data_IF_072028214706
#
_entry.id   IF_072028214706
#
_cell.length_a   1.000
_cell.length_b   1.000
_cell.length_c   1.000
_cell.angle_alpha   90.00
_cell.angle_beta   90.00
_cell.angle_gamma   90.00
#
_symmetry.space_group_name_H-M   'P 1'
#
loop_
_entity.id
_entity.type
_entity.pdbx_description
1 polymer ?
#
# COMPACT_ATOMS: atom_id res chain seq x y z
N UNK A 1 -20.68 -29.99 9.15
CA UNK A 1 -19.15 -29.18 8.68
C UNK A 1 -18.74 -29.71 7.59
N UNK A 2 -18.46 -29.03 6.26
CA UNK A 2 -17.90 -30.23 4.97
C UNK A 2 -16.21 -29.91 5.69
N UNK A 3 -15.85 -31.07 5.07
CA UNK A 3 -14.50 -31.67 5.62
C UNK A 3 -13.46 -30.27 4.59
N UNK A 4 -12.65 -30.16 5.55
CA UNK A 4 -11.87 -28.87 4.81
C UNK A 4 -10.67 -28.88 3.85
N UNK A 5 -10.57 -30.90 3.41
CA UNK A 5 -10.07 -30.82 2.24
C UNK A 5 -10.74 -30.38 1.27
N UNK A 6 -12.08 -31.29 1.28
CA UNK A 6 -12.74 -30.49 -0.01
C UNK A 6 -13.24 -29.40 -0.08
N UNK A 7 -13.52 -28.53 0.96
CA UNK A 7 -13.43 -27.06 0.83
C UNK A 7 -12.02 -26.45 0.13
N UNK A 8 -11.26 -26.65 0.57
CA UNK A 8 -9.95 -26.39 0.00
C UNK A 8 -9.39 -26.70 -1.61
N UNK A 9 -9.83 -27.48 -1.70
CA UNK A 9 -9.60 -28.24 -3.59
C UNK A 9 -10.87 -27.74 -4.11
N UNK A 10 -11.90 -27.36 -3.76
CA UNK A 10 -13.08 -26.62 -4.45
C UNK A 10 -12.64 -25.35 -4.66
N UNK A 11 -12.16 -24.81 -3.85
CA UNK A 11 -11.85 -22.90 -3.78
C UNK A 11 -10.24 -22.66 -5.25
N UNK A 12 -9.22 -24.20 -4.50
CA UNK A 12 -8.03 -23.90 -4.98
C UNK A 12 -8.68 -23.99 -6.68
N UNK A 13 -9.56 -25.16 -6.78
CA UNK A 13 -10.00 -25.56 -8.64
C UNK A 13 -10.52 -24.11 -8.82
N UNK A 14 -11.24 -22.74 -8.27
CA UNK A 14 -12.28 -21.96 -8.65
C UNK A 14 -10.61 -20.81 -8.66
N UNK A 15 -9.75 -20.92 -8.29
CA UNK A 15 -8.86 -19.56 -8.55
C UNK A 15 -8.34 -20.58 -9.11
N UNK A 16 -7.74 -21.33 -9.98
CA UNK A 16 -7.26 -22.20 -11.23
C UNK A 16 -7.94 -21.80 -12.32
N UNK A 17 -9.21 -22.14 -12.10
CA UNK A 17 -9.93 -21.31 -13.62
C UNK A 17 -9.79 -19.94 -13.21
N UNK A 18 -9.61 -19.13 -12.60
CA UNK A 18 -9.79 -18.07 -12.87
C UNK A 18 -8.11 -17.73 -13.19
N UNK A 19 -7.47 -18.14 -12.69
CA UNK A 19 -5.61 -18.12 -13.30
C UNK A 19 -5.74 -18.13 -14.89
N UNK A 20 -6.61 -19.12 -15.55
CA UNK A 20 -6.01 -19.75 -16.55
C UNK A 20 -7.27 -18.66 -17.84
N UNK A 21 -8.35 -18.03 -17.26
CA UNK A 21 -8.77 -17.13 -17.75
C UNK A 21 -8.18 -15.86 -17.72
N UNK A 22 -7.62 -15.31 -16.53
CA UNK A 22 -6.72 -14.17 -16.76
C UNK A 22 -5.21 -14.36 -17.80
N UNK A 23 -4.75 -15.36 -17.87
CA UNK A 23 -3.61 -15.76 -18.39
C UNK A 23 -3.62 -15.70 -20.19
N UNK A 24 -5.19 -16.09 -20.52
CA UNK A 24 -5.60 -16.04 -21.99
C UNK A 24 -5.79 -14.74 -22.32
N UNK A 25 -6.50 -13.50 -21.26
CA UNK A 25 -6.86 -12.12 -21.66
C UNK A 25 -5.77 -11.83 -21.60
N UNK A 26 -4.70 -12.35 -21.03
CA UNK A 26 -2.91 -11.86 -21.06
C UNK A 26 -2.74 -11.57 -22.41
N UNK A 27 -2.61 -12.97 -22.74
CA UNK A 27 -2.29 -12.96 -23.94
C UNK A 27 -2.73 -12.38 -24.98
N UNK A 28 -4.05 -12.49 -25.13
CA UNK A 28 -4.84 -11.52 -25.80
C UNK A 28 -4.63 -10.14 -26.24
N UNK A 29 -4.32 -9.43 -24.90
CA UNK A 29 -3.89 -8.20 -25.11
C UNK A 29 -2.59 -7.79 -24.74
N UNK A 30 -1.59 -8.65 -24.87
CA UNK A 30 -0.36 -8.76 -25.34
C UNK A 30 -0.02 -8.77 -26.81
N UNK A 31 -0.87 -9.74 -27.76
CA UNK A 31 -0.94 -10.02 -29.13
C UNK A 31 -1.42 -8.21 -29.64
N UNK A 32 -3.04 -7.83 -29.21
CA UNK A 32 -3.22 -6.71 -29.59
C UNK A 32 -2.19 -5.43 -29.66
N UNK A 33 -1.69 -5.65 -28.44
CA UNK A 33 -0.79 -4.11 -28.45
C UNK A 33 0.34 -4.42 -29.16
N UNK A 34 0.82 -5.49 -29.46
CA UNK A 34 2.17 -5.67 -30.80
C UNK A 34 1.51 -5.56 -31.73
N UNK A 35 0.51 -6.05 -32.22
CA UNK A 35 -1.00 -5.48 -33.60
C UNK A 35 -1.08 -3.89 -33.92
N UNK A 36 -1.21 -3.23 -32.55
CA UNK A 36 -1.30 -1.74 -32.64
C UNK A 36 -0.05 -0.73 -32.65
N UNK A 37 1.07 -1.89 -32.19
CA UNK A 37 2.27 -0.92 -32.24
C UNK A 37 2.40 -0.81 -33.85
N UNK A 38 2.49 -2.28 -35.05
CA UNK A 38 3.09 -2.56 -35.91
C UNK A 38 1.98 -1.45 -36.52
N UNK A 39 0.40 -1.26 -36.43
CA UNK A 39 -0.33 -0.33 -36.77
C UNK A 39 -0.16 0.95 -36.71
N UNK A 40 0.60 1.73 -35.80
CA UNK A 40 0.92 2.81 -35.81
C UNK A 40 2.32 3.09 -36.67
N UNK A 41 3.17 1.97 -36.39
CA UNK A 41 4.07 2.53 -37.28
C UNK A 41 3.67 2.49 -38.90
N UNK A 42 2.85 1.86 -39.23
CA UNK A 42 2.41 1.94 -40.50
C UNK A 42 1.63 3.04 -40.71
N UNK A 43 1.04 3.43 -40.00
CA UNK A 43 0.49 5.12 -39.97
C UNK A 43 1.51 6.28 -40.08
N UNK A 44 2.43 6.44 -39.28
CA UNK A 44 3.51 7.10 -39.23
C UNK A 44 4.09 6.67 -40.61
N UNK A 45 4.23 5.92 -40.72
CA UNK A 45 5.09 5.66 -42.19
C UNK A 45 3.97 6.13 -43.65
N UNK A 46 2.91 5.70 -43.58
CA UNK A 46 1.91 6.95 -44.40
C UNK A 46 1.53 8.23 -44.45
N UNK A 47 1.76 8.60 -43.01
CA UNK A 47 1.80 10.29 -42.85
C UNK A 47 2.57 11.34 -43.36
N UNK A 48 3.93 10.22 -42.60
CA UNK A 48 5.11 11.43 -43.01
C UNK A 48 5.85 11.08 -44.23
N UNK A 49 5.74 10.01 -44.75
CA UNK A 49 6.44 9.81 -46.12
C UNK A 49 5.34 9.62 -47.82
N UNK A 50 4.11 9.35 -47.60
CA UNK A 50 3.72 9.56 -48.06
C UNK A 50 2.64 10.84 -48.39
N UNK A 51 2.22 11.27 -46.76
CA UNK A 51 1.48 12.40 -47.15
C UNK A 51 0.29 11.86 -47.14
N UNK A 52 -0.33 10.65 -47.51
CA UNK A 52 -1.77 10.64 -47.88
C UNK A 52 -2.79 10.20 -46.59
N UNK A 53 -2.35 10.43 -45.10
CA UNK A 53 -3.26 9.85 -43.74
C UNK A 53 -2.52 11.15 -42.90
N UNK A 54 -4.10 11.46 -42.55
CA UNK A 54 -4.16 12.85 -41.84
C UNK A 54 -2.84 12.41 -40.01
N UNK A 55 -2.60 13.37 -39.79
CA UNK A 55 -1.54 12.96 -38.36
C UNK A 55 -2.77 12.46 -36.99
N UNK A 56 -4.20 13.25 -37.08
CA UNK A 56 -5.30 12.66 -36.23
C UNK A 56 -5.38 11.30 -36.02
N UNK A 57 -4.81 10.31 -36.66
CA UNK A 57 -4.94 8.90 -36.85
C UNK A 57 -3.97 8.35 -36.28
N UNK A 58 -2.78 8.91 -36.50
CA UNK A 58 -1.58 8.40 -35.45
C UNK A 58 -1.67 8.46 -33.76
N UNK A 59 -2.39 10.03 -33.44
CA UNK A 59 -2.74 10.55 -32.03
C UNK A 59 -4.11 9.38 -31.61
N UNK A 60 -4.78 9.04 -32.48
CA UNK A 60 -5.73 8.37 -32.31
C UNK A 60 -5.27 6.45 -31.73
N UNK A 61 -4.37 6.43 -32.67
CA UNK A 61 -3.65 4.64 -32.56
C UNK A 61 -2.78 4.98 -31.33
N UNK A 62 -2.11 5.95 -30.80
CA UNK A 62 -1.17 6.02 -29.55
C UNK A 62 -2.38 6.25 -28.52
N UNK A 63 -3.43 6.52 -28.57
CA UNK A 63 -4.52 6.74 -27.37
C UNK A 63 -5.15 5.68 -27.22
N UNK A 64 -5.52 5.00 -28.36
CA UNK A 64 -5.78 3.34 -28.12
C UNK A 64 -4.55 2.21 -27.69
N UNK A 65 -2.91 2.48 -28.23
CA UNK A 65 -2.06 2.01 -27.64
C UNK A 65 -1.93 1.97 -25.39
N UNK A 66 -2.27 3.08 -25.53
CA UNK A 66 -2.04 3.78 -23.90
C UNK A 66 -3.53 3.41 -23.17
N UNK A 67 -4.34 3.10 -23.91
CA UNK A 67 -6.11 2.16 -22.91
C UNK A 67 -5.21 0.77 -22.98
N UNK A 68 -4.92 0.21 -23.97
CA UNK A 68 -4.43 -1.12 -23.89
C UNK A 68 -3.30 -1.22 -23.03
N UNK A 69 -2.50 -0.72 -22.78
CA UNK A 69 -1.14 -0.89 -21.51
C UNK A 69 -1.93 -0.60 -19.80
N UNK A 70 -2.87 0.19 -19.91
CA UNK A 70 -3.90 0.25 -18.70
C UNK A 70 -4.36 -1.02 -18.22
N UNK A 71 -5.52 -0.97 -19.47
CA UNK A 71 -6.23 -2.67 -19.31
C UNK A 71 -5.32 -3.74 -19.37
N UNK A 72 -4.19 -3.94 -19.74
CA UNK A 72 -3.24 -4.99 -19.77
C UNK A 72 -2.38 -5.04 -18.08
N UNK A 73 -2.44 -3.99 -17.46
CA UNK A 73 -1.90 -3.47 -16.02
C UNK A 73 -2.99 -4.08 -15.28
N UNK A 74 -4.18 -3.89 -15.42
CA UNK A 74 -5.31 -4.49 -14.68
C UNK A 74 -5.49 -5.72 -15.03
N UNK A 75 -5.46 -6.20 -16.00
CA UNK A 75 -5.32 -8.24 -15.97
C UNK A 75 -4.15 -8.80 -15.14
N UNK A 76 -2.75 -7.98 -15.27
CA UNK A 76 -1.68 -8.36 -14.80
C UNK A 76 -1.66 -8.16 -13.13
N UNK A 77 -2.42 -7.70 -12.85
CA UNK A 77 -2.93 -7.41 -11.53
C UNK A 77 -3.57 -8.59 -11.07
N UNK A 78 -4.85 -8.45 -11.49
CA UNK A 78 -6.04 -9.66 -11.54
C UNK A 78 -5.71 -11.23 -11.39
N UNK A 79 -4.81 -11.39 -12.42
CA UNK A 79 -3.43 -12.48 -12.75
C UNK A 79 -2.90 -12.64 -10.97
N UNK A 80 -2.10 -12.21 -10.78
CA UNK A 80 -1.36 -12.06 -9.54
C UNK A 80 -1.88 -12.17 -8.18
N UNK A 81 -3.11 -11.49 -8.18
CA UNK A 81 -4.08 -11.78 -7.05
C UNK A 81 -4.86 -13.19 -7.21
N UNK A 82 -4.95 -13.65 -8.36
CA UNK A 82 -5.32 -14.91 -8.83
C UNK A 82 -4.49 -15.97 -8.21
N UNK A 83 -3.32 -16.16 -9.02
CA UNK A 83 -2.16 -16.56 -8.38
C UNK A 83 -1.86 -16.75 -6.86
N UNK A 84 -1.78 -15.57 -6.09
CA UNK A 84 -1.83 -15.54 -4.39
C UNK A 84 -2.92 -16.48 -4.11
N UNK A 85 -4.46 -16.43 -4.48
CA UNK A 85 -5.00 -17.57 -3.96
C UNK A 85 -4.93 -18.89 -4.54
N UNK A 86 -4.00 -19.17 -5.20
CA UNK A 86 -4.03 -20.60 -5.58
C UNK A 86 -2.21 -20.66 -4.69
N UNK A 87 -1.72 -19.96 -4.28
CA UNK A 87 -0.57 -20.42 -3.38
C UNK A 87 -1.13 -20.78 -1.61
N UNK A 88 -2.28 -19.74 -1.76
CA UNK A 88 -2.68 -20.14 -0.38
C UNK A 88 -3.43 -21.48 -0.24
N UNK A 89 -4.26 -21.84 -1.08
CA UNK A 89 -4.66 -23.05 -1.27
C UNK A 89 -3.89 -24.33 -1.26
N UNK A 90 -3.04 -23.79 -2.14
CA UNK A 90 -2.10 -25.02 -2.04
C UNK A 90 -0.97 -25.20 -0.89
N UNK A 91 -0.61 -24.41 -0.46
CA UNK A 91 -0.27 -24.32 1.02
C UNK A 91 -0.85 -25.09 2.60
N UNK A 92 -2.25 -24.49 2.35
CA UNK A 92 -3.02 -24.89 3.19
C UNK A 92 -3.27 -26.55 3.21
N UNK A 93 -3.82 -27.11 1.58
CA UNK A 93 -3.99 -28.66 1.18
C UNK A 93 -2.08 -29.65 1.80
N UNK A 94 -1.08 -28.98 1.94
CA UNK A 94 0.07 -29.34 2.19
C UNK A 94 0.16 -29.54 3.04
N UNK A 95 -0.47 -28.11 4.35
CA UNK A 95 -0.47 -28.49 6.06
C UNK A 95 -1.30 -29.55 6.56
N UNK A 96 -2.45 -29.05 5.55
CA UNK A 96 -3.53 -30.83 5.71
C UNK A 96 -2.85 -32.16 5.37
N UNK A 97 -1.84 -32.62 4.81
CA UNK A 97 -1.30 -33.44 4.38
C UNK A 97 -0.04 -33.76 4.88
N UNK A 98 0.41 -32.80 6.03
CA UNK A 98 1.52 -33.02 6.56
C UNK A 98 3.01 -32.59 6.32
N UNK A 99 2.90 -31.91 4.84
CA UNK A 99 3.86 -31.59 3.91
C UNK A 99 4.27 -30.04 3.81
N UNK A 100 4.24 -29.62 5.11
CA UNK A 100 4.47 -28.26 5.49
C UNK A 100 5.69 -27.96 6.01
N UNK A 101 6.51 -28.90 6.23
CA UNK A 101 8.01 -28.38 7.16
C UNK A 101 9.15 -27.88 5.72
N UNK A 102 9.45 -26.96 5.66
CA UNK A 102 10.37 -26.06 5.08
C UNK A 102 9.62 -25.23 4.22
N UNK A 103 8.53 -25.05 3.84
CA UNK A 103 7.44 -24.13 3.34
C UNK A 103 7.33 -23.10 3.70
N UNK A 104 7.15 -22.56 4.85
CA UNK A 104 6.74 -21.64 5.21
C UNK A 104 7.63 -20.40 6.13
N UNK A 105 7.46 -20.12 6.54
CA UNK A 105 8.50 -18.96 7.45
C UNK A 105 8.99 -19.91 9.14
N UNK A 106 10.30 -19.89 9.57
CA UNK A 106 10.38 -20.83 10.37
C UNK A 106 10.54 -20.03 11.76
N UNK A 107 10.64 -18.91 11.81
CA UNK A 107 10.59 -18.17 12.92
C UNK A 107 12.02 -18.49 13.28
N UNK A 108 13.33 -18.34 13.09
CA UNK A 108 14.04 -18.91 13.10
C UNK A 108 15.01 -17.17 14.20
N UNK A 109 14.69 -15.92 13.88
CA UNK A 109 14.93 -15.15 14.65
C UNK A 109 14.81 -15.11 15.81
N UNK A 110 12.97 -15.90 16.14
CA UNK A 110 12.60 -16.19 17.67
C UNK A 110 13.28 -17.03 18.40
N UNK A 111 14.17 -17.87 17.89
CA UNK A 111 14.70 -18.93 18.53
C UNK A 111 15.06 -18.78 20.24
N UNK A 112 16.35 -17.33 20.39
CA UNK A 112 16.82 -16.80 21.22
C UNK A 112 16.09 -16.66 22.41
N UNK A 113 15.94 -16.96 24.00
CA UNK A 113 15.68 -16.42 25.02
C UNK A 113 14.44 -17.21 25.66
N UNK A 114 14.22 -18.20 25.20
CA UNK A 114 13.37 -19.45 26.26
C UNK A 114 14.12 -20.71 26.63
N UNK A 115 13.94 -21.04 27.46
CA UNK A 115 14.51 -22.24 28.21
C UNK A 115 13.81 -23.64 27.79
N UNK A 116 12.86 -23.61 27.30
CA UNK A 116 12.40 -24.78 26.42
C UNK A 116 12.18 -24.26 24.54
N UNK A 117 12.25 -23.75 24.20
CA UNK A 117 11.90 -23.30 23.14
C UNK A 117 12.56 -24.16 21.44
N UNK A 118 14.03 -24.49 22.37
CA UNK A 118 14.60 -25.91 21.42
C UNK A 118 13.60 -27.10 21.68
N UNK A 119 13.36 -27.31 23.27
CA UNK A 119 12.98 -28.66 23.46
C UNK A 119 11.77 -29.23 22.89
N UNK A 120 10.57 -28.17 23.04
CA UNK A 120 9.28 -28.59 22.24
C UNK A 120 9.71 -27.73 20.55
N UNK A 121 10.59 -27.89 19.91
CA UNK A 121 10.78 -27.05 18.68
C UNK A 121 9.94 -25.94 18.37
N UNK A 122 9.58 -24.89 19.02
CA UNK A 122 8.90 -24.39 18.89
C UNK A 122 9.47 -23.14 17.71
N UNK A 123 10.39 -22.95 17.26
CA UNK A 123 10.92 -22.23 16.46
C UNK A 123 11.82 -22.53 15.19
N UNK A 124 12.25 -22.76 14.22
CA UNK A 124 13.01 -22.94 12.46
C UNK A 124 12.18 -24.25 11.77
N UNK A 125 13.01 -24.46 11.65
CA UNK A 125 12.26 -26.20 10.16
C UNK A 125 11.60 -26.81 10.57
N UNK A 126 10.56 -26.91 10.22
CA UNK A 126 9.71 -28.08 10.79
C UNK A 126 8.97 -27.67 12.17
N UNK A 127 9.08 -26.97 12.89
CA UNK A 127 8.56 -26.01 13.96
C UNK A 127 6.97 -26.02 14.39
N UNK A 128 6.82 -25.82 16.21
CA UNK A 128 4.75 -25.77 16.00
C UNK A 128 5.18 -24.11 14.94
N UNK A 129 6.03 -23.44 15.50
CA UNK A 129 5.79 -21.94 14.63
C UNK A 129 5.28 -21.84 13.37
N UNK A 130 6.30 -22.93 12.53
CA UNK A 130 6.01 -22.66 11.10
C UNK A 130 5.11 -23.23 10.76
N UNK A 131 4.46 -24.73 11.42
CA UNK A 131 3.44 -25.53 11.47
C UNK A 131 1.89 -24.06 11.67
N UNK A 132 1.89 -23.56 12.48
CA UNK A 132 0.75 -22.40 12.98
C UNK A 132 0.73 -21.12 12.44
N UNK A 133 1.73 -20.70 12.03
CA UNK A 133 2.41 -19.50 11.00
C UNK A 133 1.42 -19.14 9.76
N UNK A 134 0.16 -18.81 9.99
CA UNK A 134 -0.51 -18.16 8.73
C UNK A 134 -0.26 -16.25 8.38
N UNK A 135 0.34 -15.69 9.50
CA UNK A 135 0.69 -14.49 9.48
C UNK A 135 1.43 -13.76 7.96
N UNK A 136 1.15 -12.45 8.13
CA UNK A 136 1.85 -11.88 6.85
C UNK A 136 2.45 -10.83 7.12
N UNK A 137 2.52 -10.59 8.23
CA UNK A 137 2.93 -9.25 8.72
C UNK A 137 4.30 -9.23 9.48
N UNK A 138 5.30 -8.75 9.99
CA UNK A 138 6.28 -9.09 11.27
C UNK A 138 5.40 -8.97 12.54
N UNK A 139 4.69 -8.14 12.58
CA UNK A 139 4.04 -7.74 13.85
C UNK A 139 3.16 -8.71 14.04
N UNK A 140 2.56 -9.49 13.18
CA UNK A 140 1.75 -10.61 13.43
C UNK A 140 2.61 -11.91 13.91
N UNK A 141 4.06 -12.09 13.16
CA UNK A 141 4.62 -13.40 13.30
C UNK A 141 4.61 -12.83 14.46
N UNK A 142 5.88 -11.58 14.88
CA UNK A 142 6.06 -11.02 16.74
C UNK A 142 4.91 -11.95 17.63
N UNK A 143 3.63 -11.65 17.13
CA UNK A 143 2.31 -11.54 18.54
C UNK A 143 2.38 -13.12 18.30
N UNK A 144 2.53 -13.99 17.23
CA UNK A 144 2.20 -15.50 17.39
C UNK A 144 3.72 -15.73 18.22
N UNK A 145 4.43 -15.07 18.08
CA UNK A 145 5.67 -16.14 18.77
C UNK A 145 5.85 -15.94 20.10
N UNK A 146 5.54 -14.72 20.70
CA UNK A 146 5.53 -14.22 21.63
C UNK A 146 3.86 -15.38 22.49
N UNK A 147 3.02 -15.47 21.84
CA UNK A 147 1.77 -16.60 22.44
C UNK A 147 2.44 -17.86 22.68
N UNK A 148 3.32 -17.89 21.88
CA UNK A 148 4.25 -19.50 22.23
C UNK A 148 5.46 -19.40 22.79
N UNK A 149 5.58 -18.47 23.36
CA UNK A 149 6.71 -18.83 24.06
C UNK A 149 6.36 -18.41 25.74
N UNK A 150 5.04 -17.53 26.06
CA UNK A 150 4.40 -17.36 27.11
C UNK A 150 2.99 -17.91 27.20
N UNK A 151 2.21 -18.61 27.73
CA UNK A 151 1.10 -18.80 28.24
C UNK A 151 0.12 -17.68 28.49
N UNK A 152 -0.89 -17.28 28.38
CA UNK A 152 -1.89 -16.60 28.75
C UNK A 152 -3.06 -16.80 29.24
N UNK A 153 -3.49 -16.28 30.86
CA UNK A 153 -4.69 -16.80 31.73
C UNK A 153 -5.77 -17.15 30.88
N UNK A 154 -6.73 -17.89 31.57
CA UNK A 154 -7.75 -18.55 31.56
C UNK A 154 -9.06 -17.45 30.56
N UNK A 155 -8.84 -16.50 31.28
CA UNK A 155 -10.43 -15.59 30.67
C UNK A 155 -9.70 -15.15 28.93
N UNK A 156 -8.55 -14.91 28.77
CA UNK A 156 -7.70 -14.20 27.72
C UNK A 156 -7.70 -15.64 26.88
N UNK A 157 -7.33 -16.63 27.50
CA UNK A 157 -8.17 -18.13 26.51
C UNK A 157 -8.94 -18.40 26.19
N UNK A 158 -10.00 -17.81 26.85
CA UNK A 158 -10.68 -18.47 26.54
C UNK A 158 -11.54 -17.37 25.36
N UNK A 159 -11.23 -15.77 25.74
CA UNK A 159 -11.37 -15.31 24.94
C UNK A 159 -10.84 -15.72 23.49
N UNK A 160 -10.51 -15.75 23.16
CA UNK A 160 -9.10 -16.23 21.75
C UNK A 160 -10.18 -17.42 21.20
N UNK A 161 -10.19 -18.62 22.07
CA UNK A 161 -11.16 -19.06 21.50
C UNK A 161 -12.08 -19.06 20.37
N UNK A 162 -12.93 -18.39 21.38
CA UNK A 162 -14.86 -17.58 20.73
C UNK A 162 -14.12 -16.92 19.83
N UNK A 163 -12.92 -15.86 19.76
CA UNK A 163 -12.69 -15.46 18.64
C UNK A 163 -12.03 -16.37 16.91
N UNK A 164 -11.74 -17.39 17.53
CA UNK A 164 -11.09 -18.39 16.55
C UNK A 164 -12.40 -19.10 15.96
N UNK A 165 -13.21 -19.14 17.16
CA UNK A 165 -14.54 -20.02 16.61
C UNK A 165 -15.56 -19.32 15.71
N UNK A 166 -15.40 -17.95 16.03
CA UNK A 166 -16.04 -17.20 15.02
C UNK A 166 -15.73 -17.31 13.73
N UNK A 167 -14.17 -16.78 13.69
CA UNK A 167 -13.31 -16.86 12.33
C UNK A 167 -12.89 -18.10 11.40
N UNK A 168 -13.30 -19.10 12.07
CA UNK A 168 -13.32 -20.32 11.38
C UNK A 168 -14.11 -20.32 10.54
N UNK A 169 -15.39 -19.67 10.51
CA UNK A 169 -16.49 -20.01 9.77
C UNK A 169 -16.86 -18.57 8.78
N UNK A 170 -15.71 -17.99 8.77
CA UNK A 170 -15.79 -16.91 7.68
C UNK A 170 -14.14 -16.64 7.10
N UNK A 171 -15.00 -18.15 5.67
CA UNK A 171 -14.10 -18.45 5.07
C UNK A 171 -13.47 -17.40 4.08
N UNK A 172 -14.98 -16.72 3.61
CA UNK A 172 -14.43 -15.70 2.64
C UNK A 172 -13.94 -14.24 3.39
N UNK A 173 -14.11 -13.75 4.36
CA UNK A 173 -12.53 -13.12 5.17
C UNK A 173 -11.66 -13.62 5.27
N UNK A 174 -11.39 -14.34 5.80
CA UNK A 174 -10.33 -15.55 5.80
C UNK A 174 -9.24 -14.99 4.64
N UNK A 175 -9.68 -15.39 3.16
CA UNK A 175 -9.41 -15.73 1.78
C UNK A 175 -9.02 -14.25 1.70
N UNK A 176 -9.70 -13.35 1.53
CA UNK A 176 -9.33 -11.69 1.38
C UNK A 176 -8.79 -11.28 2.20
N UNK A 177 -8.46 -11.47 3.76
CA UNK A 177 -7.18 -10.96 4.25
C UNK A 177 -6.17 -11.48 3.87
N UNK A 178 -6.40 -13.17 3.69
CA UNK A 178 -4.60 -13.90 2.89
C UNK A 178 -4.27 -13.26 1.80
N UNK A 179 -5.02 -12.94 1.35
CA UNK A 179 -4.79 -12.26 -0.03
C UNK A 179 -4.48 -11.10 -0.42
N UNK A 180 -5.04 -10.34 0.34
CA UNK A 180 -4.74 -8.48 0.30
C UNK A 180 -3.19 -8.95 1.20
N UNK A 181 -3.15 -9.34 2.00
CA UNK A 181 -1.50 -9.07 2.85
C UNK A 181 -0.55 -9.41 1.90
N UNK A 182 -0.74 -10.78 0.91
CA UNK A 182 0.59 -11.07 0.01
C UNK A 182 0.62 -10.46 -1.10
N UNK A 183 -0.64 -9.52 -0.99
CA UNK A 183 -0.76 -8.42 -2.28
C UNK A 183 0.82 -7.18 -2.21
N UNK A 184 1.42 -7.17 -0.95
CA UNK A 184 2.71 -6.03 -1.36
C UNK A 184 3.45 -7.44 -0.38
N UNK A 185 4.78 -6.72 -0.30
CA UNK A 185 5.64 -7.01 0.51
C UNK A 185 5.39 -6.55 2.14
N UNK A 186 3.95 -6.50 2.64
CA UNK A 186 3.37 -6.65 3.84
C UNK A 186 4.57 -6.58 5.04
N UNK A 187 5.44 -7.77 4.71
CA UNK A 187 6.70 -8.12 5.45
C UNK A 187 7.84 -6.54 5.58
N UNK A 188 7.28 -5.40 5.49
CA UNK A 188 7.85 -4.12 6.18
C UNK A 188 7.11 -3.49 6.80
N UNK A 189 6.00 -3.94 7.63
CA UNK A 189 5.47 -2.95 8.69
C UNK A 189 6.02 -2.68 9.35
N UNK A 190 7.12 -3.03 9.64
CA UNK A 190 8.43 -2.69 10.38
C UNK A 190 8.68 -1.38 10.30
N UNK A 191 8.84 -0.93 8.72
CA UNK A 191 9.62 0.59 8.40
C UNK A 191 7.99 1.53 8.71
N UNK A 192 7.10 1.62 8.50
CA UNK A 192 5.89 2.29 8.99
C UNK A 192 5.14 1.81 10.65
N UNK A 193 5.77 0.87 11.71
CA UNK A 193 5.80 1.25 12.72
C UNK A 193 6.66 1.65 13.75
N UNK A 194 7.85 1.43 12.77
CA UNK A 194 9.40 2.66 13.14
C UNK A 194 8.87 3.99 12.93
N UNK A 195 8.51 4.08 12.16
CA UNK A 195 7.95 5.77 11.80
C UNK A 195 7.29 6.23 12.49
N UNK A 196 5.82 5.63 12.57
CA UNK A 196 4.58 5.56 13.91
C UNK A 196 5.01 5.78 15.26
N UNK A 197 6.58 5.04 15.79
CA UNK A 197 7.09 5.46 16.65
C UNK A 197 7.64 6.29 17.23
N UNK A 198 8.19 6.95 16.24
CA UNK A 198 9.13 8.34 15.97
C UNK A 198 8.03 9.53 16.90
N UNK A 199 9.11 10.64 17.45
CA UNK A 199 8.18 11.80 18.15
C UNK A 199 7.62 12.63 16.51
N UNK A 200 6.59 12.92 16.72
CA UNK A 200 6.22 13.85 15.71
C UNK A 200 6.95 14.84 15.86
N UNK A 201 7.32 15.81 14.64
CA UNK A 201 8.11 17.09 14.68
C UNK A 201 7.18 18.36 15.29
N UNK A 202 7.76 19.02 16.53
CA UNK A 202 7.33 19.95 16.99
C UNK A 202 7.44 21.15 16.10
N UNK A 203 6.18 21.30 15.24
CA UNK A 203 6.21 22.14 14.17
C UNK A 203 5.57 23.53 14.82
N UNK A 204 6.41 24.59 15.12
CA UNK A 204 5.26 26.05 15.69
C UNK A 204 4.42 25.90 15.22
N UNK A 205 2.90 26.77 15.59
CA UNK A 205 2.10 26.97 15.13
C UNK A 205 1.84 28.00 13.93
N UNK A 206 2.73 28.94 14.17
CA UNK A 206 2.81 30.14 12.80
C UNK A 206 3.56 29.86 11.65
N UNK A 207 4.33 28.32 11.36
CA UNK A 207 4.83 27.96 10.57
C UNK A 207 4.04 27.63 8.91
N UNK A 208 3.06 27.09 9.38
CA UNK A 208 1.98 26.43 8.37
C UNK A 208 1.46 27.79 7.84
N UNK A 209 1.17 28.81 8.59
CA UNK A 209 0.47 30.18 8.54
C UNK A 209 1.32 30.86 7.66
N UNK A 210 2.49 30.78 8.39
CA UNK A 210 3.81 31.53 7.12
C UNK A 210 3.98 30.93 6.03
N UNK A 211 3.80 29.85 5.53
CA UNK A 211 4.25 28.80 4.51
C UNK A 211 2.56 29.41 3.91
N UNK A 212 1.33 29.33 3.98
CA UNK A 212 -0.03 29.67 3.09
C UNK A 212 0.20 31.32 2.75
N UNK A 213 0.81 31.84 3.86
CA UNK A 213 1.01 33.35 3.65
C UNK A 213 1.80 33.53 2.37
N UNK A 214 2.90 33.00 2.27
CA UNK A 214 3.69 32.85 1.35
C UNK A 214 3.18 32.46 -0.01
N UNK A 215 2.55 31.22 -0.22
CA UNK A 215 1.87 31.12 -1.21
C UNK A 215 0.88 31.46 -1.76
N UNK A 216 0.32 32.68 -0.64
CA UNK A 216 -1.11 33.62 -1.06
C UNK A 216 -0.25 34.41 -1.77
N UNK A 217 0.65 35.06 -1.22
CA UNK A 217 1.59 36.25 -2.43
C UNK A 217 2.20 36.20 -2.84
N UNK A 218 2.86 34.71 -3.34
CA UNK A 218 3.40 35.19 -4.58
C UNK A 218 2.21 34.59 -5.88
N UNK A 219 0.86 33.53 -5.34
CA UNK A 219 -0.05 33.68 -6.51
C UNK A 219 -0.62 35.00 -6.92
N UNK A 220 -0.45 36.22 -5.26
CA UNK A 220 -0.80 37.70 -5.97
C UNK A 220 -0.04 38.40 -6.51
N UNK A 221 1.04 38.19 -6.36
CA UNK A 221 2.55 38.84 -7.36
C UNK A 221 2.37 38.25 -8.35
N UNK A 222 2.29 37.05 -8.81
CA UNK A 222 2.26 36.45 -10.35
C UNK A 222 1.32 37.18 -11.04
N UNK A 223 -0.17 36.76 -10.47
CA UNK A 223 -1.25 37.73 -11.16
C UNK A 223 -1.07 39.66 -11.37
N UNK A 224 -0.46 40.50 -10.32
CA UNK A 224 0.29 41.37 -10.37
C UNK A 224 1.07 41.32 -11.61
N UNK A 225 1.78 40.52 -11.94
CA UNK A 225 3.07 40.61 -13.13
C UNK A 225 2.26 40.31 -13.90
N UNK A 226 1.55 39.60 -14.15
CA UNK A 226 0.56 38.78 -15.40
C UNK A 226 -0.28 40.24 -16.16
N UNK A 227 -1.24 41.29 -15.35
CA UNK A 227 -1.40 41.97 -15.62
C UNK A 227 -0.48 43.31 -15.80
N UNK A 228 0.80 43.06 -15.77
CA UNK A 228 1.97 44.14 -16.12
C UNK A 228 1.95 45.62 -14.93
N UNK A 229 1.04 45.09 -13.66
CA UNK A 229 1.30 46.19 -12.78
C UNK A 229 2.93 46.36 -11.80
N UNK A 230 3.08 45.14 -11.68
CA UNK A 230 4.62 44.83 -11.70
C UNK A 230 5.83 44.24 -12.06
N UNK A 231 6.99 44.33 -12.63
CA UNK A 231 7.70 43.15 -12.95
C UNK A 231 8.11 41.89 -12.53
N UNK A 232 8.26 41.02 -13.35
CA UNK A 232 8.58 39.47 -13.19
C UNK A 232 9.80 39.68 -12.13
N UNK A 233 10.63 40.81 -12.15
CA UNK A 233 11.85 40.60 -10.97
C UNK A 233 11.62 40.08 -9.77
N UNK A 234 10.03 40.69 -9.24
CA UNK A 234 9.88 40.97 -8.03
C UNK A 234 9.15 39.55 -7.38
N UNK A 235 9.20 39.00 -8.42
CA UNK A 235 8.01 37.74 -8.28
C UNK A 235 9.42 36.72 -7.84
N UNK A 236 10.39 36.45 -8.75
CA UNK A 236 11.61 35.91 -8.65
C UNK A 236 12.25 36.52 -7.28
N UNK A 237 12.59 37.62 -7.23
CA UNK A 237 12.97 37.87 -5.88
C UNK A 237 12.41 37.16 -4.61
N UNK A 238 10.82 37.49 -4.78
CA UNK A 238 10.21 36.68 -3.60
C UNK A 238 10.55 35.05 -3.52
N UNK A 239 10.63 34.13 -4.40
CA UNK A 239 10.80 32.93 -5.09
C UNK A 239 12.06 32.46 -4.37
N UNK A 240 13.11 33.73 -4.25
CA UNK A 240 14.65 33.04 -3.55
C UNK A 240 14.56 33.33 -2.08
N UNK A 241 13.61 34.73 -1.77
CA UNK A 241 13.15 34.91 -0.44
C UNK A 241 13.08 33.42 0.15
N UNK A 242 12.04 32.62 -0.64
CA UNK A 242 11.35 31.69 -0.13
C UNK A 242 11.98 30.45 0.04
N UNK A 243 12.75 30.05 -0.68
CA UNK A 243 14.04 29.34 -1.30
C UNK A 243 14.99 29.26 -0.22
N UNK A 244 15.06 30.05 0.51
CA UNK A 244 16.15 30.35 1.75
C UNK A 244 15.49 30.36 3.08
N UNK A 245 13.90 30.70 3.45
CA UNK A 245 13.09 30.35 4.40
C UNK A 245 13.22 28.92 4.40
N UNK A 246 12.79 27.94 3.42
CA UNK A 246 12.30 26.40 3.17
C UNK A 246 14.06 26.00 3.71
N UNK A 247 14.92 26.80 3.01
CA UNK A 247 16.31 26.23 2.82
C UNK A 247 16.75 26.08 4.29
N UNK A 248 16.33 26.69 5.42
CA UNK A 248 16.44 26.39 6.97
C UNK A 248 15.26 25.49 7.49
N UNK A 249 14.00 25.00 6.75
CA UNK A 249 13.76 24.39 7.68
C UNK A 249 13.57 22.74 6.70
N UNK A 250 14.38 22.41 5.48
CA UNK A 250 14.34 22.17 4.76
C UNK A 250 14.62 20.11 5.34
N UNK A 251 16.13 20.49 6.22
CA UNK A 251 16.67 19.62 6.80
C UNK A 251 15.80 18.61 7.56
N UNK A 252 14.83 19.25 8.75
CA UNK A 252 13.55 19.07 9.35
C UNK A 252 12.45 18.47 9.00
N UNK A 253 11.84 19.18 7.70
CA UNK A 253 11.02 18.35 6.74
C UNK A 253 11.59 17.15 6.37
N UNK A 254 12.61 17.36 5.55
CA UNK A 254 13.21 16.51 4.59
C UNK A 254 13.55 14.80 5.70
N UNK A 255 13.50 15.33 6.50
CA UNK A 255 13.93 13.90 7.80
C UNK A 255 12.36 13.41 7.82
N UNK A 256 11.47 13.79 8.44
CA UNK A 256 10.17 13.77 7.96
C UNK A 256 9.36 12.66 6.90
N UNK A 257 10.02 13.13 5.70
CA UNK A 257 9.14 12.35 4.00
C UNK A 257 10.29 11.59 4.07
N UNK A 258 11.84 11.29 4.32
CA UNK A 258 12.21 10.60 3.34
C UNK A 258 12.19 9.51 4.59
N UNK A 259 11.98 9.69 5.86
CA UNK A 259 11.47 8.70 6.74
C UNK A 259 10.40 7.88 6.24
N UNK A 260 9.26 8.39 6.05
CA UNK A 260 8.16 7.41 5.46
C UNK A 260 8.57 6.31 4.34
N UNK A 261 9.60 6.36 3.30
CA UNK A 261 10.74 5.90 3.35
C UNK A 261 10.13 4.47 2.23
N UNK A 262 9.15 4.84 1.22
CA UNK A 262 8.13 4.28 0.54
C UNK A 262 8.00 2.83 0.71
N UNK A 263 6.67 2.26 -0.34
CA UNK A 263 5.68 3.13 -1.16
C UNK A 263 4.32 3.40 -0.38
N UNK A 264 3.98 4.49 -1.27
CA UNK A 264 2.01 4.77 -0.97
C UNK A 264 1.64 3.09 -1.62
N UNK A 265 1.92 2.49 -1.71
CA UNK A 265 1.21 1.54 -2.32
C UNK A 265 1.10 -0.17 -0.92
N UNK A 266 2.33 0.35 -0.09
CA UNK A 266 2.08 -0.53 1.15
C UNK A 266 0.72 0.33 1.68
N UNK A 267 0.59 1.32 2.30
CA UNK A 267 -0.38 2.32 3.01
C UNK A 267 -1.81 1.62 2.01
N UNK A 268 -1.64 1.85 0.92
CA UNK A 268 -3.11 1.20 0.11
C UNK A 268 -3.55 0.12 0.17
N UNK A 269 -2.69 -0.99 0.52
CA UNK A 269 -2.88 -2.30 0.76
C UNK A 269 -3.21 -2.66 2.08
N UNK A 270 -2.77 -1.71 3.26
CA UNK A 270 -2.81 -1.67 4.73
C UNK A 270 -4.35 -1.40 4.89
N UNK A 271 -4.47 0.39 4.11
CA UNK A 271 -6.15 0.91 3.43
C UNK A 271 -7.33 -0.42 3.53
N UNK A 272 -6.73 -0.86 2.56
CA UNK A 272 -7.88 -2.39 1.52
C UNK A 272 -8.17 -2.91 2.97
N UNK A 273 -7.23 -3.72 3.62
CA UNK A 273 -6.70 -4.44 4.89
C UNK A 273 -8.13 -4.12 5.88
N UNK A 274 -7.79 -2.70 6.60
CA UNK A 274 -8.18 -2.05 7.69
C UNK A 274 -9.73 -1.65 7.06
N UNK A 275 -10.28 -1.43 5.39
CA UNK A 275 -12.03 -1.89 5.06
C UNK A 275 -12.28 -3.09 5.13
N UNK A 276 -11.79 -4.05 4.77
CA UNK A 276 -12.16 -5.08 4.97
C UNK A 276 -12.35 -5.57 6.42
N UNK A 277 -11.57 -5.64 7.70
CA UNK A 277 -11.62 -5.62 9.18
C UNK A 277 -12.61 -4.92 9.44
N UNK A 278 -12.96 -3.50 8.69
CA UNK A 278 -13.89 -2.73 9.34
C UNK A 278 -15.18 -3.24 9.10
N UNK A 279 -15.29 -3.45 7.88
CA UNK A 279 -16.47 -4.10 7.19
C UNK A 279 -17.31 -5.09 7.42
N UNK A 280 -16.50 -6.04 8.26
CA UNK A 280 -16.46 -7.46 8.39
C UNK A 280 -17.73 -7.46 9.95
N UNK A 281 -18.59 -7.97 9.95
CA UNK A 281 -19.61 -8.44 11.14
C UNK A 281 -19.01 -9.28 12.02
N UNK A 282 -18.69 -8.77 13.43
CA UNK A 282 -17.72 -9.43 14.24
C UNK A 282 -18.80 -9.29 15.05
N UNK A 283 -18.72 -10.66 16.49
CA UNK A 283 -19.66 -10.72 17.62
C UNK A 283 -18.81 -11.04 18.80
N UNK A 284 -17.79 -12.00 18.53
CA UNK A 284 -16.83 -11.85 19.82
C UNK A 284 -16.25 -10.74 20.52
N UNK A 285 -16.31 -10.75 21.57
CA UNK A 285 -16.04 -9.62 22.65
C UNK A 285 -14.94 -9.30 21.93
N UNK A 286 -13.76 -10.03 22.05
CA UNK A 286 -12.05 -9.65 21.49
C UNK A 286 -12.59 -8.47 20.16
N UNK A 287 -12.76 -9.92 19.36
CA UNK A 287 -12.90 -9.25 18.04
C UNK A 287 -13.82 -7.04 17.95
N UNK A 288 -14.73 -7.44 18.29
CA UNK A 288 -15.33 -5.77 18.52
C UNK A 288 -14.66 -5.00 19.16
N UNK A 289 -13.84 -5.20 20.23
CA UNK A 289 -12.68 -4.54 20.93
C UNK A 289 -11.58 -4.47 19.92
N UNK A 290 -11.10 -5.24 19.16
CA UNK A 290 -9.65 -4.79 18.24
C UNK A 290 -10.41 -4.06 17.39
N UNK A 291 -11.83 -4.35 16.82
CA UNK A 291 -12.61 -3.28 15.69
C UNK A 291 -12.51 -1.86 16.01
N UNK A 292 -13.10 -1.92 17.37
CA UNK A 292 -13.05 -0.61 17.86
C UNK A 292 -11.91 -0.01 18.46
N UNK A 293 -10.80 -0.42 18.73
CA UNK A 293 -9.48 0.03 18.52
C UNK A 293 -9.08 0.64 17.04
N UNK A 294 -9.44 0.45 15.77
CA UNK A 294 -9.43 1.24 14.83
C UNK A 294 -10.37 2.19 14.65
N UNK A 295 -10.47 2.71 15.70
CA UNK A 295 -11.40 3.93 15.35
C UNK A 295 -10.73 5.29 16.37
N UNK A 296 -10.08 5.95 15.41
CA UNK A 296 -9.88 7.03 16.58
C UNK A 296 -10.62 8.62 16.37
N UNK A 297 -10.87 9.26 17.54
CA UNK A 297 -11.51 10.60 17.36
C UNK A 297 -13.12 10.14 16.83
N UNK A 298 -13.72 9.04 16.52
CA UNK A 298 -14.47 9.06 15.58
C UNK A 298 -14.31 8.53 13.74
N UNK A 299 -13.05 8.78 13.46
CA UNK A 299 -12.36 8.71 12.31
C UNK A 299 -11.98 6.87 12.36
N UNK A 300 -12.24 6.24 11.45
CA UNK A 300 -11.60 4.72 11.17
C UNK A 300 -10.43 5.06 10.71
N UNK A 301 -9.39 3.78 10.88
CA UNK A 301 -8.00 3.73 10.52
C UNK A 301 -7.95 3.83 8.85
N UNK A 302 -9.03 2.85 8.61
CA UNK A 302 -9.25 2.66 6.49
C UNK A 302 -9.58 4.24 6.45
N UNK A 303 -10.23 5.51 6.65
CA UNK A 303 -9.67 6.95 6.25
C UNK A 303 -8.54 7.47 6.19
N UNK A 304 -7.67 7.19 7.50
CA UNK A 304 -7.23 7.60 8.19
C UNK A 304 -5.92 7.25 7.55
N UNK A 305 -5.62 5.90 6.94
CA UNK A 305 -4.83 5.36 6.05
C UNK A 305 -5.01 6.17 4.87
N UNK A 306 -6.44 6.11 4.27
CA UNK A 306 -6.10 6.49 2.82
C UNK A 306 -6.00 7.96 2.40
N UNK A 307 -6.44 8.94 3.93
CA UNK A 307 -5.48 10.37 3.63
C UNK A 307 -4.61 10.66 3.55
N UNK A 308 -3.51 9.83 4.73
CA UNK A 308 -1.98 10.10 4.39
C UNK A 308 -1.05 9.22 3.20
N UNK A 309 -1.94 8.27 2.36
CA UNK A 309 -1.85 7.73 0.82
C UNK A 309 -2.30 8.82 0.35
N UNK A 310 -2.71 9.67 0.23
CA UNK A 310 -3.43 10.86 -0.63
C UNK A 310 -2.69 11.98 -0.38
N UNK A 311 -1.83 12.36 1.01
CA UNK A 311 -1.40 13.58 1.09
C UNK A 311 0.33 12.90 0.28
N UNK A 312 0.90 11.77 0.91
CA UNK A 312 2.19 11.05 0.67
C UNK A 312 2.09 11.09 -1.37
N UNK A 313 1.11 10.76 -1.74
CA UNK A 313 1.14 10.61 -3.49
C UNK A 313 0.91 11.97 -4.06
N UNK A 314 0.32 13.43 -3.07
CA UNK A 314 0.28 14.75 -3.94
C UNK A 314 1.65 15.03 -3.83
N UNK A 315 2.25 14.57 -2.83
CA UNK A 315 3.78 15.31 -2.10
C UNK A 315 4.77 14.88 -3.15
N UNK A 316 4.83 13.27 -3.86
CA UNK A 316 5.68 12.67 -4.58
C UNK A 316 5.14 12.94 -5.76
N UNK A 317 4.11 13.35 -6.19
CA UNK A 317 3.47 13.80 -7.82
C UNK A 317 4.22 15.32 -7.72
N UNK A 318 4.21 16.14 -6.69
CA UNK A 318 4.32 17.62 -6.81
C UNK A 318 6.22 17.51 -6.92
N UNK A 319 7.06 16.59 -6.15
CA UNK A 319 8.46 16.74 -6.36
C UNK A 319 8.72 15.78 -7.80
N UNK A 320 8.72 14.91 -8.44
CA UNK A 320 9.24 14.48 -9.55
C UNK A 320 8.00 14.41 -10.73
N UNK A 321 7.13 15.17 -11.01
CA UNK A 321 6.40 15.25 -11.87
C UNK A 321 7.00 16.57 -12.83
N UNK A 322 8.17 16.56 -13.45
CA UNK A 322 8.76 17.64 -14.36
C UNK A 322 7.88 18.84 -14.96
N UNK A 323 6.68 18.81 -15.55
CA UNK A 323 5.32 19.81 -15.27
C UNK A 323 5.51 20.85 -14.33
N UNK A 324 4.84 19.89 -12.87
CA UNK A 324 4.58 20.50 -12.03
C UNK A 324 5.36 20.95 -11.03
N UNK A 325 6.44 20.69 -11.03
CA UNK A 325 7.62 20.71 -9.83
C UNK A 325 8.28 22.26 -10.16
N UNK A 326 7.87 23.19 -10.75
CA UNK A 326 8.53 24.34 -10.76
C UNK A 326 7.69 25.25 -10.37
N UNK A 327 5.82 24.61 -10.48
CA UNK A 327 5.10 25.59 -9.97
C UNK A 327 4.96 25.29 -8.52
N UNK A 328 4.75 23.63 -7.87
CA UNK A 328 4.71 23.17 -6.53
C UNK A 328 5.27 23.99 -5.95
N UNK A 329 6.49 24.19 -6.46
CA UNK A 329 8.50 24.30 -5.57
C UNK A 329 7.58 25.89 -5.27
N UNK A 330 7.46 26.89 -6.15
CA UNK A 330 7.32 28.37 -6.27
C UNK A 330 6.41 28.30 -4.76
N UNK A 331 4.88 27.62 -5.30
CA UNK A 331 4.49 27.88 -4.47
C UNK A 331 4.17 27.13 -3.17
N UNK A 332 5.56 26.18 -2.65
CA UNK A 332 5.76 25.68 -1.36
C UNK A 332 4.88 24.50 -0.79
N UNK A 333 4.11 23.76 -2.33
CA UNK A 333 3.52 22.75 -1.80
C UNK A 333 3.69 21.41 -1.28
N UNK A 334 5.06 21.21 -1.44
CA UNK A 334 5.38 19.96 -0.83
C UNK A 334 6.01 20.36 0.26
N UNK A 335 6.58 21.24 1.34
CA UNK A 335 6.63 21.85 2.24
C UNK A 335 5.30 21.66 3.20
N UNK A 336 4.50 22.08 2.38
CA UNK A 336 2.58 22.26 3.18
C UNK A 336 2.52 20.83 3.30
N UNK A 337 2.59 19.76 2.15
CA UNK A 337 2.13 18.55 2.47
C UNK A 337 2.91 17.47 3.39
N UNK A 338 4.35 17.96 3.77
CA UNK A 338 5.07 17.65 4.84
C UNK A 338 4.62 17.92 6.45
N UNK A 339 4.20 18.95 6.68
CA UNK A 339 3.54 19.50 7.55
C UNK A 339 2.11 19.21 7.55
N UNK A 340 1.55 19.19 6.85
CA UNK A 340 0.32 17.86 6.82
C UNK A 340 0.47 16.66 6.90
N UNK A 341 1.24 16.28 6.59
CA UNK A 341 1.83 14.57 6.86
C UNK A 341 2.09 14.52 8.57
N UNK A 342 3.11 15.26 9.18
CA UNK A 342 3.70 15.72 10.63
C UNK A 342 1.78 15.95 11.46
N UNK A 343 1.11 16.93 10.87
CA UNK A 343 -0.01 16.92 12.01
C UNK A 343 -0.93 15.84 11.60
N UNK A 344 -0.94 14.68 10.58
CA UNK A 344 -1.51 13.25 10.59
C UNK A 344 -0.92 12.68 11.84
N UNK A 345 0.49 12.58 11.76
CA UNK A 345 0.99 11.71 12.68
C UNK A 345 1.00 12.16 13.93
N UNK A 346 0.60 13.45 14.16
CA UNK A 346 0.06 13.67 15.63
C UNK A 346 -0.79 13.17 16.35
N UNK A 347 -2.15 13.02 15.13
CA UNK A 347 -3.00 12.93 15.90
C UNK A 347 -3.68 11.26 15.73
N UNK A 348 -3.15 10.77 14.82
CA UNK A 348 -3.04 9.32 14.79
C UNK A 348 -1.77 8.59 15.36
#
# INVERSE_FOLDING_TARGET
MTDPRVEYEQRLRRWRDRVAAYDRRHLIVSNARLAAAATIALLLWLAFFRGTVSPWWVVAGVAGFVALVVFHARVLQRLERSTRGVRLYERGLERLSGRWAGSGRGGDSFVEGHPYARDLDLFGRGSLFELLNTARTEAGEATLADWLRAGADLAEVIARQQAVDELRTGLDFREDVAILTDEGDVSRTGAIATWLALEPLAVPSHVPVLFAACTIVTLVMGVLASYGVIPWSFVLGLVFIEAAVVHRWRQALRIVAERIGQPAVDLTVLGELMVRIETESVGAPRLMALQAALTTEGVTASRAIARLTQLVSWRESSMHNLLFMPITTALLVPDQLAIAINRWHRTY
#
